data_IF_771860601197
#
_entry.id   IF_771860601197
#
_cell.length_a   1.000
_cell.length_b   1.000
_cell.length_c   1.000
_cell.angle_alpha   90.00
_cell.angle_beta   90.00
_cell.angle_gamma   90.00
#
_symmetry.space_group_name_H-M   'P 1'
#
loop_
_entity.id
_entity.type
_entity.pdbx_description
1 polymer ?
#
# COMPACT_ATOMS: atom_id res chain seq x y z
N UNK A 1 -50.86 29.55 -30.85
CA UNK A 1 -49.67 28.26 -29.88
C UNK A 1 -49.39 27.35 -31.10
N UNK A 2 -48.23 27.74 -31.53
CA UNK A 2 -47.66 27.03 -32.60
C UNK A 2 -46.75 26.20 -32.41
N UNK A 3 -47.15 24.52 -31.88
CA UNK A 3 -46.17 23.52 -31.46
C UNK A 3 -44.89 23.53 -32.19
N UNK A 4 -43.65 23.80 -31.50
CA UNK A 4 -42.56 23.55 -31.79
C UNK A 4 -42.24 22.36 -32.45
N UNK A 5 -41.98 21.63 -33.63
CA UNK A 5 -41.73 20.59 -33.82
C UNK A 5 -40.19 20.01 -33.38
N UNK A 6 -40.00 19.13 -32.96
CA UNK A 6 -39.30 18.78 -32.78
C UNK A 6 -38.09 18.69 -33.76
N UNK A 7 -38.75 18.68 -35.03
CA UNK A 7 -37.72 18.81 -36.12
C UNK A 7 -37.36 19.92 -36.32
N UNK A 8 -37.54 20.59 -36.28
CA UNK A 8 -37.17 22.50 -36.08
C UNK A 8 -35.74 22.20 -35.30
N UNK A 9 -35.86 21.68 -34.09
CA UNK A 9 -34.59 21.44 -32.79
C UNK A 9 -33.92 21.00 -33.26
N UNK A 10 -33.76 19.22 -33.99
CA UNK A 10 -32.83 18.47 -34.78
C UNK A 10 -32.61 19.19 -36.00
N UNK A 11 -33.58 20.02 -37.07
CA UNK A 11 -32.36 21.12 -38.25
C UNK A 11 -31.22 21.70 -37.70
N UNK A 12 -32.12 22.17 -36.37
CA UNK A 12 -31.07 23.71 -35.95
C UNK A 12 -29.90 22.83 -35.21
N UNK A 13 -29.37 21.16 -35.05
CA UNK A 13 -28.93 20.64 -34.50
C UNK A 13 -27.73 19.87 -36.06
N UNK A 14 -28.60 19.87 -36.82
CA UNK A 14 -27.72 19.31 -38.07
C UNK A 14 -26.83 20.48 -38.68
N UNK A 15 -27.20 21.98 -39.04
CA UNK A 15 -27.01 23.05 -39.30
C UNK A 15 -25.44 23.22 -38.77
N UNK A 16 -25.12 23.33 -37.93
CA UNK A 16 -23.87 23.20 -37.14
C UNK A 16 -23.29 21.82 -37.38
N UNK A 17 -22.23 22.26 -38.41
CA UNK A 17 -21.26 21.56 -38.74
C UNK A 17 -20.53 20.88 -38.13
N UNK A 18 -20.63 20.50 -36.61
CA UNK A 18 -19.99 19.02 -36.61
C UNK A 18 -19.06 18.35 -37.33
N UNK A 19 -18.10 18.65 -38.03
CA UNK A 19 -17.43 17.98 -38.62
C UNK A 19 -16.88 16.84 -37.99
N UNK A 20 -15.94 15.85 -39.06
CA UNK A 20 -16.05 14.18 -38.10
C UNK A 20 -14.84 14.44 -36.99
N UNK A 21 -13.99 15.63 -37.06
CA UNK A 21 -13.36 15.71 -35.60
C UNK A 21 -13.89 16.23 -34.43
N UNK A 22 -15.51 17.50 -34.34
CA UNK A 22 -16.42 17.72 -33.06
C UNK A 22 -17.06 15.97 -32.80
N UNK A 23 -17.49 15.16 -33.82
CA UNK A 23 -17.91 13.90 -33.37
C UNK A 23 -16.92 13.05 -32.57
N UNK A 24 -15.72 12.85 -33.26
CA UNK A 24 -14.77 12.23 -32.88
C UNK A 24 -14.72 12.83 -30.99
N UNK A 25 -14.23 14.37 -30.94
CA UNK A 25 -14.25 14.65 -29.78
C UNK A 25 -15.38 14.33 -28.61
N UNK A 26 -16.56 14.29 -28.93
CA UNK A 26 -17.82 13.98 -28.46
C UNK A 26 -17.75 12.71 -28.07
N UNK A 27 -17.41 12.04 -28.94
CA UNK A 27 -17.36 9.60 -28.79
C UNK A 27 -16.14 9.68 -27.44
N UNK A 28 -15.23 10.72 -27.91
CA UNK A 28 -14.23 10.44 -26.58
C UNK A 28 -14.28 10.80 -25.47
N UNK A 29 -14.67 11.81 -25.60
CA UNK A 29 -15.28 12.70 -24.18
C UNK A 29 -16.32 11.96 -23.02
N UNK A 30 -17.21 11.05 -23.96
CA UNK A 30 -18.60 10.76 -23.72
C UNK A 30 -17.73 8.92 -23.24
N UNK A 31 -16.77 8.62 -23.65
CA UNK A 31 -16.53 7.33 -23.34
C UNK A 31 -15.07 7.49 -22.25
N UNK A 32 -14.97 8.71 -22.18
CA UNK A 32 -14.40 8.98 -20.51
C UNK A 32 -14.95 9.21 -19.65
N UNK A 33 -16.37 9.93 -19.74
CA UNK A 33 -17.21 10.02 -18.73
C UNK A 33 -17.91 8.56 -18.17
N UNK A 34 -18.03 8.27 -19.55
CA UNK A 34 -18.97 6.21 -18.96
C UNK A 34 -17.31 5.73 -18.29
N UNK A 35 -16.13 5.36 -18.95
CA UNK A 35 -15.46 5.12 -18.18
C UNK A 35 -15.05 5.46 -16.87
N UNK A 36 -15.19 6.74 -16.48
CA UNK A 36 -14.86 7.08 -15.05
C UNK A 36 -15.98 6.89 -14.64
N UNK A 37 -17.31 6.69 -14.77
CA UNK A 37 -18.49 6.03 -14.41
C UNK A 37 -18.76 4.79 -14.05
N UNK A 38 -17.79 3.88 -14.61
CA UNK A 38 -17.89 2.59 -14.88
C UNK A 38 -16.93 2.09 -13.67
N UNK A 39 -15.77 2.42 -13.92
CA UNK A 39 -14.94 2.68 -13.22
C UNK A 39 -15.03 2.84 -11.51
N UNK A 40 -15.81 4.18 -11.84
CA UNK A 40 -16.00 4.52 -9.65
C UNK A 40 -17.48 3.57 -9.60
N UNK A 41 -18.05 2.77 -10.36
CA UNK A 41 -19.32 2.24 -9.90
C UNK A 41 -18.79 0.87 -9.69
N UNK A 42 -17.82 0.13 -10.41
CA UNK A 42 -17.88 -1.16 -10.49
C UNK A 42 -16.20 -1.74 -10.28
N UNK A 43 -15.28 -0.48 -9.71
CA UNK A 43 -14.25 -1.23 -8.99
C UNK A 43 -14.96 -0.90 -7.60
N UNK A 44 -15.31 -1.51 -6.69
CA UNK A 44 -15.40 -1.25 -4.82
C UNK A 44 -14.16 -1.76 -4.58
N UNK A 45 -13.27 -2.37 -5.56
CA UNK A 45 -11.58 -3.08 -4.70
C UNK A 45 -10.88 -1.74 -4.26
N UNK A 46 -10.61 -1.06 -5.66
CA UNK A 46 -9.89 -0.01 -5.12
C UNK A 46 -10.10 1.75 -4.08
N UNK A 47 -11.25 1.41 -4.11
CA UNK A 47 -11.70 2.87 -2.80
C UNK A 47 -11.42 2.14 -1.50
N UNK A 48 -11.12 0.86 -1.09
CA UNK A 48 -10.65 0.10 0.30
C UNK A 48 -9.45 -0.05 0.19
N UNK A 49 -8.45 -0.04 -0.40
CA UNK A 49 -7.47 -0.45 -0.30
C UNK A 49 -6.40 0.72 0.66
N UNK A 50 -5.96 0.92 1.87
CA UNK A 50 -5.79 1.42 2.53
C UNK A 50 -4.13 2.49 2.10
N UNK A 51 -4.58 3.52 1.43
CA UNK A 51 -3.29 4.21 0.64
C UNK A 51 -2.41 4.94 1.88
N UNK A 52 -2.40 4.23 2.86
CA UNK A 52 -1.41 4.50 3.88
C UNK A 52 -0.04 3.45 3.38
N UNK A 53 1.05 4.10 2.56
CA UNK A 53 2.00 3.14 2.39
C UNK A 53 2.38 3.09 3.02
N UNK A 54 3.09 2.28 4.08
CA UNK A 54 4.09 1.77 5.51
C UNK A 54 5.20 2.06 5.08
N UNK A 55 6.28 2.54 3.55
CA UNK A 55 6.96 2.39 3.04
C UNK A 55 7.52 3.43 2.69
N UNK A 56 6.07 4.37 2.61
CA UNK A 56 6.78 5.80 2.39
C UNK A 56 6.40 6.60 4.47
N UNK A 57 5.41 6.16 4.61
CA UNK A 57 6.19 6.92 6.25
C UNK A 57 7.06 6.51 7.29
N UNK A 58 7.63 4.84 6.93
CA UNK A 58 8.72 4.59 7.45
C UNK A 58 9.55 5.22 6.57
N UNK A 59 9.88 6.04 5.76
CA UNK A 59 11.17 6.97 5.32
C UNK A 59 11.01 8.61 5.65
N UNK A 60 9.94 8.93 5.90
CA UNK A 60 9.09 10.37 6.38
C UNK A 60 10.21 9.88 8.07
N UNK A 61 9.82 9.04 8.36
CA UNK A 61 10.63 8.28 9.98
C UNK A 61 12.25 8.44 10.22
N UNK A 62 12.45 8.76 9.19
CA UNK A 62 13.72 8.70 8.47
C UNK A 62 14.57 6.84 8.52
N UNK A 63 14.03 6.40 8.67
CA UNK A 63 14.50 5.12 8.25
C UNK A 63 14.24 4.77 6.61
N UNK A 64 15.94 4.23 6.14
CA UNK A 64 16.56 4.03 4.62
C UNK A 64 17.06 3.31 4.79
N UNK A 65 17.91 2.40 3.75
CA UNK A 65 16.94 2.28 2.55
C UNK A 65 15.43 1.51 3.00
N UNK A 66 14.39 2.06 2.53
CA UNK A 66 13.19 1.23 2.41
C UNK A 66 12.23 0.37 0.90
N UNK A 67 12.21 -0.34 1.35
CA UNK A 67 11.03 -1.67 -0.20
C UNK A 67 10.26 -1.85 0.32
N UNK A 68 9.13 -1.54 -0.26
CA UNK A 68 7.87 -2.66 -0.78
C UNK A 68 7.68 -2.92 -1.71
N UNK A 69 7.55 -4.67 -1.39
CA UNK A 69 7.16 -5.98 -1.82
C UNK A 69 6.07 -6.05 -1.66
N UNK A 70 5.38 -5.91 -3.20
CA UNK A 70 3.55 -5.85 -3.85
C UNK A 70 3.66 -6.92 -4.75
N UNK A 71 2.91 -7.88 -4.94
CA UNK A 71 2.44 -8.71 -6.26
C UNK A 71 1.65 -8.21 -7.22
N UNK A 72 0.88 -7.14 -7.23
CA UNK A 72 -0.27 -6.72 -8.00
C UNK A 72 0.33 -5.47 -8.74
N UNK A 73 0.85 -5.75 -9.72
CA UNK A 73 1.47 -4.27 -10.63
C UNK A 73 0.59 -3.28 -10.40
N UNK A 74 -1.06 -3.03 -10.37
CA UNK A 74 -1.38 -2.22 -10.13
C UNK A 74 -1.52 -1.35 -9.28
N UNK A 75 -0.83 -1.83 -7.67
CA UNK A 75 -0.94 -1.46 -6.44
C UNK A 75 0.60 -0.73 -6.83
N UNK A 76 1.21 -1.93 -7.34
CA UNK A 76 2.88 -0.53 -7.12
C UNK A 76 2.75 0.58 -7.64
N UNK A 77 2.07 0.47 -9.43
CA UNK A 77 2.11 1.82 -9.90
C UNK A 77 1.25 2.59 -9.35
N UNK A 78 0.26 2.88 -8.51
CA UNK A 78 -0.08 3.26 -7.70
C UNK A 78 0.34 3.86 -6.42
N UNK A 79 1.41 3.16 -5.71
CA UNK A 79 2.35 3.49 -4.95
C UNK A 79 3.21 4.46 -5.66
N UNK A 80 3.95 3.66 -6.54
CA UNK A 80 5.15 4.54 -7.28
C UNK A 80 4.10 6.14 -7.29
N UNK A 81 3.24 6.28 -7.61
CA UNK A 81 2.14 7.57 -8.30
C UNK A 81 2.44 8.23 -6.58
N UNK A 82 1.72 7.78 -5.43
CA UNK A 82 1.74 8.01 -4.33
C UNK A 82 2.75 9.26 -3.87
N UNK A 83 4.02 8.06 -4.01
CA UNK A 83 5.18 8.43 -3.57
C UNK A 83 6.17 9.38 -4.24
N UNK A 84 5.40 9.20 -5.54
CA UNK A 84 6.38 10.79 -6.35
C UNK A 84 4.65 12.08 -6.23
N UNK A 85 3.79 12.07 -5.97
CA UNK A 85 2.87 13.16 -5.49
C UNK A 85 3.05 13.44 -4.19
N UNK A 86 3.82 13.01 -3.75
CA UNK A 86 4.39 13.30 -2.31
C UNK A 86 6.19 13.83 -1.96
N UNK A 87 6.70 13.79 -3.12
CA UNK A 87 8.00 14.60 -3.42
C UNK A 87 9.03 13.38 -3.55
N UNK A 88 8.79 12.13 -2.60
CA UNK A 88 9.38 11.00 -2.28
C UNK A 88 9.89 10.06 -3.41
N UNK A 89 10.05 10.26 -4.51
CA UNK A 89 9.81 9.50 -5.93
C UNK A 89 11.83 9.06 -5.24
N UNK A 90 12.04 8.27 -6.23
CA UNK A 90 13.47 7.57 -6.08
C UNK A 90 14.21 7.52 -4.69
N UNK A 91 12.98 8.10 -3.35
CA UNK A 91 13.67 7.45 -2.22
C UNK A 91 13.53 6.37 -1.37
N UNK A 92 11.91 6.07 -1.55
CA UNK A 92 10.97 4.69 -1.94
C UNK A 92 11.46 3.77 -2.81
N UNK A 93 11.55 2.78 -2.83
CA UNK A 93 11.80 1.75 -3.70
C UNK A 93 10.13 0.58 -3.70
N UNK A 94 9.00 0.72 -4.10
CA UNK A 94 8.35 -0.17 -4.54
C UNK A 94 8.65 -0.92 -5.83
N UNK A 95 8.89 -2.55 -5.09
CA UNK A 95 9.28 -3.58 -6.95
C UNK A 95 7.84 -4.71 -6.55
N UNK A 96 7.83 -4.80 -7.83
CA UNK A 96 6.51 -6.11 -7.87
C UNK A 96 7.16 -7.44 -7.58
N UNK A 97 7.28 -8.01 -7.08
CA UNK A 97 8.28 -9.25 -6.36
C UNK A 97 7.36 -10.11 -5.91
N UNK A 98 7.79 -11.20 -5.52
CA UNK A 98 7.15 -12.31 -4.77
C UNK A 98 8.20 -12.52 -3.70
N UNK A 99 7.80 -12.24 -2.24
CA UNK A 99 8.25 -11.94 -0.89
C UNK A 99 8.65 -13.32 -0.77
N UNK A 100 8.78 -14.75 -1.25
CA UNK A 100 9.13 -15.64 -0.71
C UNK A 100 11.02 -15.77 -1.42
N UNK A 101 10.50 -15.33 -3.11
CA UNK A 101 12.06 -15.46 -3.81
C UNK A 101 13.06 -14.33 -3.51
N UNK A 102 12.52 -13.13 -2.71
CA UNK A 102 13.45 -12.06 -2.04
C UNK A 102 14.13 -12.55 -0.96
N UNK A 103 15.71 -12.18 -1.02
CA UNK A 103 16.53 -12.13 0.07
C UNK A 103 16.49 -11.09 1.45
N UNK A 104 16.20 -11.16 2.09
CA UNK A 104 15.61 -10.70 3.44
C UNK A 104 16.90 -10.25 4.35
N UNK A 105 17.92 -10.94 3.92
CA UNK A 105 19.19 -11.05 4.99
C UNK A 105 19.71 -9.63 5.16
N UNK A 106 19.99 -8.72 4.40
CA UNK A 106 19.91 -7.20 4.31
C UNK A 106 18.90 -6.27 5.32
N UNK A 107 17.67 -6.97 5.43
CA UNK A 107 16.79 -6.33 6.12
C UNK A 107 16.75 -6.34 7.54
N UNK A 108 16.76 -5.05 8.58
CA UNK A 108 17.19 -4.74 9.49
C UNK A 108 15.58 -4.22 10.13
N UNK A 109 14.52 -3.80 9.97
CA UNK A 109 12.79 -3.36 10.27
C UNK A 109 12.43 -3.53 9.33
N UNK A 110 11.55 -4.87 9.75
CA UNK A 110 10.65 -5.46 8.58
C UNK A 110 9.45 -5.79 9.07
N UNK A 111 8.33 -4.97 8.35
CA UNK A 111 6.63 -4.37 8.65
C UNK A 111 5.74 -5.28 7.94
N UNK A 112 4.75 -6.26 8.01
CA UNK A 112 4.00 -6.97 7.45
C UNK A 112 2.85 -6.40 8.13
N UNK A 113 1.67 -6.95 6.57
CA UNK A 113 0.86 -6.78 6.67
C UNK A 113 -0.02 -7.77 6.06
N UNK A 114 -0.26 -9.20 6.55
CA UNK A 114 -0.55 -10.35 5.74
C UNK A 114 -1.76 -11.01 6.52
N UNK A 115 -1.78 -11.71 5.82
CA UNK A 115 -3.34 -13.33 6.09
C UNK A 115 -2.29 -13.94 7.09
N UNK A 116 -3.04 -14.23 8.22
CA UNK A 116 -2.61 -15.21 9.30
C UNK A 116 -2.31 -16.97 8.52
N UNK A 117 -2.69 -17.26 7.38
CA UNK A 117 -1.98 -18.25 6.60
C UNK A 117 -0.72 -18.06 6.06
N UNK A 118 -0.87 -16.80 5.78
CA UNK A 118 0.88 -16.53 4.85
C UNK A 118 1.68 -15.80 5.84
N UNK A 119 1.25 -15.34 7.35
CA UNK A 119 2.24 -15.31 8.45
C UNK A 119 2.77 -16.26 8.75
N UNK A 120 1.86 -17.39 9.30
CA UNK A 120 2.77 -19.27 9.29
C UNK A 120 4.17 -18.95 8.57
N UNK A 121 3.78 -19.29 7.39
CA UNK A 121 4.76 -19.47 6.42
C UNK A 121 6.15 -18.37 6.49
N UNK A 122 5.58 -17.19 6.45
CA UNK A 122 6.27 -16.00 6.52
C UNK A 122 7.33 -16.30 7.52
N UNK A 123 6.85 -16.27 8.48
CA UNK A 123 7.53 -16.49 9.91
C UNK A 123 8.77 -17.47 9.68
N UNK A 124 9.04 -19.02 9.42
CA UNK A 124 9.40 -19.79 9.32
C UNK A 124 11.07 -19.16 8.03
N UNK A 125 10.65 -18.23 7.02
CA UNK A 125 11.57 -17.82 6.13
C UNK A 125 12.24 -16.88 7.05
N UNK A 126 11.07 -16.14 7.61
CA UNK A 126 12.20 -15.33 8.47
C UNK A 126 12.79 -14.98 9.29
N UNK A 127 12.76 -16.42 10.46
CA UNK A 127 13.74 -16.93 11.02
C UNK A 127 15.09 -17.55 10.44
N UNK A 128 14.73 -17.84 9.36
CA UNK A 128 15.92 -18.71 8.86
C UNK A 128 16.56 -17.59 7.44
N UNK A 129 16.12 -16.54 7.48
CA UNK A 129 17.24 -15.22 6.36
C UNK A 129 17.34 -13.98 7.58
N UNK A 130 16.57 -13.29 8.25
CA UNK A 130 16.21 -12.44 8.88
C UNK A 130 18.12 -12.24 10.11
N UNK A 131 18.50 -11.31 10.21
CA UNK A 131 19.63 -11.21 11.50
C UNK A 131 19.31 -11.00 12.94
N UNK A 132 20.47 -11.15 13.31
CA UNK A 132 19.79 -11.32 14.96
C UNK A 132 19.25 -10.24 15.50
N UNK A 133 19.77 -9.04 14.86
CA UNK A 133 19.02 -7.42 15.04
C UNK A 133 18.12 -7.15 14.26
N UNK A 134 17.83 -8.25 13.27
CA UNK A 134 16.65 -7.31 13.21
C UNK A 134 15.35 -7.26 13.77
N UNK A 135 14.17 -6.55 13.81
CA UNK A 135 13.08 -6.04 14.47
C UNK A 135 11.87 -6.34 12.89
N UNK A 136 11.16 -7.14 13.79
CA UNK A 136 9.88 -7.63 13.18
C UNK A 136 8.68 -6.95 13.17
N UNK A 137 7.92 -6.09 12.63
CA UNK A 137 6.59 -5.68 13.41
C UNK A 137 5.19 -6.15 12.16
N UNK A 138 4.58 -6.96 12.93
CA UNK A 138 2.82 -7.14 12.14
C UNK A 138 2.06 -6.51 12.28
N UNK A 139 1.25 -5.92 12.09
CA UNK A 139 -0.19 -5.53 12.11
C UNK A 139 -1.37 -6.33 11.99
N UNK A 140 -2.72 -6.01 12.29
CA UNK A 140 -3.96 -6.91 12.92
C UNK A 140 -3.36 -8.45 13.67
N UNK A 141 -2.61 -9.41 12.79
CA UNK A 141 -3.12 -10.42 13.39
C UNK A 141 -0.88 -11.07 13.75
N UNK A 142 -0.83 -11.44 15.18
CA UNK A 142 0.46 -11.90 15.64
C UNK A 142 0.91 -12.63 14.97
N UNK A 143 1.86 -13.38 15.07
CA UNK A 143 2.49 -14.48 14.80
C UNK A 143 2.24 -15.52 16.35
N UNK A 144 2.25 -16.92 15.72
CA UNK A 144 1.74 -17.90 17.07
C UNK A 144 2.65 -18.32 17.59
N UNK A 145 3.80 -18.36 17.39
CA UNK A 145 4.85 -19.16 17.80
C UNK A 145 6.08 -18.12 18.39
N UNK A 146 5.50 -16.44 17.78
CA UNK A 146 6.78 -15.63 18.76
C UNK A 146 5.88 -15.14 19.64
N UNK A 147 7.26 -14.85 20.71
CA UNK A 147 6.79 -13.84 21.68
C UNK A 147 7.12 -12.30 21.37
N UNK A 148 5.99 -11.32 21.54
CA UNK A 148 6.23 -10.14 20.94
C UNK A 148 6.79 -9.43 22.22
N UNK A 149 7.68 -8.46 21.87
CA UNK A 149 8.36 -7.71 22.60
C UNK A 149 7.42 -6.60 23.00
N UNK A 150 6.68 -5.90 22.49
CA UNK A 150 5.71 -4.68 22.32
C UNK A 150 4.70 -5.37 21.61
N UNK A 151 3.30 -5.03 22.24
CA UNK A 151 1.98 -4.62 21.87
C UNK A 151 1.55 -3.18 21.71
N UNK A 152 0.96 -2.81 20.41
CA UNK A 152 0.50 -1.47 20.26
C UNK A 152 -0.96 -1.34 19.89
N UNK A 153 -1.71 -0.45 20.29
CA UNK A 153 -3.12 -0.55 19.37
C UNK A 153 -4.37 -0.60 19.48
N UNK A 154 -5.03 -0.97 19.09
CA UNK A 154 -6.17 -1.50 19.79
C UNK A 154 -6.97 -2.32 18.42
N UNK A 155 -7.79 -3.38 18.66
CA UNK A 155 -8.72 -3.71 17.73
C UNK A 155 -7.95 -4.32 16.54
N UNK A 156 -8.76 -3.35 15.56
CA UNK A 156 -8.05 -3.67 14.14
C UNK A 156 -6.78 -2.97 13.87
N UNK A 157 -6.21 -2.03 14.32
CA UNK A 157 -5.39 -1.23 14.70
C UNK A 157 -4.20 -1.54 15.32
N UNK A 158 -4.23 -3.06 16.23
CA UNK A 158 -3.45 -3.73 16.61
C UNK A 158 -2.23 -3.98 16.05
N UNK A 159 -1.22 -3.60 16.63
CA UNK A 159 0.29 -4.48 15.91
C UNK A 159 1.18 -4.77 16.93
N UNK A 160 1.94 -5.73 16.70
CA UNK A 160 3.00 -6.29 17.03
C UNK A 160 4.55 -6.18 16.98
N UNK A 161 5.48 -6.28 17.82
CA UNK A 161 6.86 -6.15 17.08
C UNK A 161 7.46 -7.01 18.14
N UNK A 162 8.50 -8.01 17.10
CA UNK A 162 9.54 -8.87 17.66
C UNK A 162 10.53 -8.11 17.18
N UNK A 163 11.69 -8.91 18.34
CA UNK A 163 12.70 -9.09 17.54
C UNK A 163 13.82 -10.58 17.79
N UNK A 164 14.43 -10.78 16.33
CA UNK A 164 14.89 -11.93 16.23
C UNK A 164 15.68 -12.71 17.29
N UNK A 165 16.73 -11.80 17.66
CA UNK A 165 17.23 -12.07 18.78
C UNK A 165 16.74 -12.65 20.18
N UNK A 166 14.87 -11.70 20.61
CA UNK A 166 14.50 -12.64 21.60
C UNK A 166 13.96 -14.08 21.17
N UNK A 167 13.79 -14.50 19.79
CA UNK A 167 13.11 -15.40 19.31
C UNK A 167 14.30 -16.61 19.28
N UNK A 168 15.45 -16.22 19.24
CA UNK A 168 16.42 -16.80 18.97
C UNK A 168 16.64 -17.43 20.29
N UNK A 169 16.72 -17.02 21.78
CA UNK A 169 17.59 -16.89 22.91
C UNK A 169 16.72 -18.21 23.43
N UNK A 170 17.26 -18.86 23.74
CA UNK A 170 16.99 -20.08 24.88
C UNK A 170 15.59 -19.31 26.31
N UNK A 171 14.87 -19.93 26.68
CA UNK A 171 13.86 -19.57 27.33
C UNK A 171 14.75 -18.99 29.10
N UNK A 172 14.83 -17.88 28.74
CA UNK A 172 16.07 -17.41 30.39
C UNK A 172 16.84 -16.82 30.43
N UNK A 173 17.37 -16.32 29.13
CA UNK A 173 18.03 -15.23 28.78
C UNK A 173 17.44 -14.32 28.75
N UNK A 174 17.53 -13.08 29.83
CA UNK A 174 17.40 -11.28 29.91
C UNK A 174 17.09 -11.12 28.48
N UNK A 175 15.64 -10.66 28.50
CA UNK A 175 15.51 -10.06 26.74
C UNK A 175 16.37 -8.66 27.36
N UNK A 176 17.36 -8.24 26.11
CA UNK A 176 17.84 -7.09 26.06
C UNK A 176 16.50 -6.30 25.88
N UNK A 177 16.16 -5.19 26.79
CA UNK A 177 15.68 -4.43 26.42
C UNK A 177 15.40 -3.59 24.74
N UNK A 178 14.73 -3.90 23.91
CA UNK A 178 14.55 -3.19 23.17
C UNK A 178 15.06 -1.67 22.63
N UNK A 179 16.15 -0.94 22.17
CA UNK A 179 16.54 0.08 22.64
C UNK A 179 15.40 0.82 22.19
N UNK A 180 15.09 1.62 23.73
CA UNK A 180 14.53 2.81 23.79
C UNK A 180 14.49 3.93 23.24
N UNK A 181 14.66 3.90 21.78
CA UNK A 181 14.97 5.09 20.52
C UNK A 181 14.77 4.93 19.50
N UNK A 182 13.32 5.75 19.53
CA UNK A 182 12.04 6.89 18.46
C UNK A 182 11.17 6.81 19.30
N UNK A 183 12.18 8.10 19.94
CA UNK A 183 10.97 9.02 20.75
C UNK A 183 10.57 9.82 19.49
N UNK A 184 9.34 9.75 18.74
CA UNK A 184 8.85 10.61 18.56
C UNK A 184 8.54 11.74 19.13
N UNK A 185 9.33 12.91 19.63
CA UNK A 185 8.92 13.63 20.02
C UNK A 185 8.03 14.46 19.17
N UNK A 186 6.49 14.66 19.92
CA UNK A 186 5.56 14.92 19.80
C UNK A 186 6.01 16.94 20.03
N UNK A 187 6.54 17.42 18.73
CA UNK A 187 6.21 18.97 18.92
C UNK A 187 5.23 19.44 18.16
N UNK A 188 4.19 20.01 19.01
CA UNK A 188 3.67 21.25 18.74
C UNK A 188 3.62 21.87 17.44
#
# INVERSE_FOLDING_TARGET
MEEDSPEEFLAEFKEKHLGAWGIVQITAGTGLAVYGMWAGVLMPGFRKVPLRLQVLEAHKHGFGPTVGYELNPWLVRLANFHAWRAGHYGKVSYRQEDLWKVDLTECKNVTVFLAPSVLSLLQEKMEAELPDDALVVAGRFPFTEWTPCRIEGDGVDRAWAYTMQAQRLPAGSAVLPVPKRVEITSLN
#
